data_IF_192813470992
#
_entry.id   IF_192813470992
#
_cell.length_a   1.000
_cell.length_b   1.000
_cell.length_c   1.000
_cell.angle_alpha   90.00
_cell.angle_beta   90.00
_cell.angle_gamma   90.00
#
_symmetry.space_group_name_H-M   'P 1'
#
loop_
_entity.id
_entity.type
_entity.pdbx_description
1 polymer ?
#
# COMPACT_ATOMS: atom_id res chain seq x y z
N UNK A 1 1.98 -19.46 -37.79
CA UNK A 1 1.56 -20.00 -36.20
C UNK A 1 1.99 -19.15 -35.46
N UNK A 2 0.85 -18.76 -34.57
CA UNK A 2 0.92 -17.56 -33.44
C UNK A 2 0.88 -18.05 -32.40
N UNK A 3 2.19 -17.98 -31.53
CA UNK A 3 2.43 -18.17 -30.33
C UNK A 3 2.05 -17.27 -29.42
N UNK A 4 1.12 -18.10 -28.46
CA UNK A 4 0.28 -17.00 -27.09
C UNK A 4 1.18 -16.89 -25.82
N UNK A 5 2.05 -16.24 -25.98
CA UNK A 5 2.96 -15.87 -25.00
C UNK A 5 2.35 -14.82 -24.12
N UNK A 6 1.03 -15.36 -23.47
CA UNK A 6 -0.01 -14.61 -22.80
C UNK A 6 -0.23 -14.78 -21.59
N UNK A 7 0.89 -16.08 -20.85
CA UNK A 7 0.36 -16.14 -19.24
C UNK A 7 1.26 -15.83 -18.15
N UNK A 8 2.88 -15.93 -18.84
CA UNK A 8 4.00 -15.62 -17.93
C UNK A 8 3.97 -14.20 -17.56
N UNK A 9 3.60 -13.13 -18.38
CA UNK A 9 3.45 -11.66 -18.32
C UNK A 9 2.42 -11.44 -17.13
N UNK A 10 1.32 -12.22 -16.90
CA UNK A 10 0.38 -11.62 -16.29
C UNK A 10 0.62 -12.21 -14.69
N UNK A 11 1.26 -13.19 -14.81
CA UNK A 11 1.84 -13.68 -13.10
C UNK A 11 2.74 -13.07 -12.61
N UNK A 12 3.55 -12.69 -13.42
CA UNK A 12 4.88 -11.76 -12.66
C UNK A 12 4.36 -10.78 -12.32
N UNK A 13 3.05 -9.76 -13.33
CA UNK A 13 3.12 -8.60 -12.59
C UNK A 13 2.09 -8.53 -11.38
N UNK A 14 1.18 -9.89 -11.57
CA UNK A 14 0.56 -9.97 -10.26
C UNK A 14 1.22 -10.27 -8.67
N UNK A 15 2.43 -11.35 -9.06
CA UNK A 15 3.45 -11.16 -7.05
C UNK A 15 3.78 -10.67 -7.80
N UNK A 16 4.46 -9.18 -8.23
CA UNK A 16 5.29 -7.94 -8.11
C UNK A 16 4.28 -7.15 -7.47
N UNK A 17 2.94 -6.62 -7.62
CA UNK A 17 1.89 -6.02 -7.14
C UNK A 17 1.73 -6.56 -5.64
N UNK A 18 1.37 -7.83 -5.54
CA UNK A 18 1.45 -8.47 -4.06
C UNK A 18 2.65 -8.37 -3.25
N UNK A 19 3.73 -8.84 -3.65
CA UNK A 19 4.80 -8.56 -2.77
C UNK A 19 5.11 -6.82 -2.26
N UNK A 20 4.69 -6.20 -3.22
CA UNK A 20 4.92 -4.23 -3.34
C UNK A 20 3.67 -4.17 -2.18
N UNK A 21 2.60 -4.47 -1.97
CA UNK A 21 1.39 -4.51 -0.90
C UNK A 21 1.91 -5.11 0.11
N UNK A 22 2.98 -6.25 0.37
CA UNK A 22 3.23 -6.55 1.55
C UNK A 22 4.30 -5.62 2.00
N UNK A 23 5.38 -5.48 1.57
CA UNK A 23 6.45 -4.36 1.54
C UNK A 23 5.84 -2.82 2.26
N UNK A 24 4.94 -2.54 1.66
CA UNK A 24 4.12 -1.30 2.50
C UNK A 24 3.59 -2.14 3.49
N UNK A 25 2.76 -2.89 3.94
CA UNK A 25 2.51 -3.07 5.04
C UNK A 25 3.44 -3.23 6.35
N UNK A 26 3.94 -4.03 6.12
CA UNK A 26 5.46 -4.30 6.62
C UNK A 26 5.63 -2.60 6.81
N UNK A 27 6.12 -1.41 6.21
CA UNK A 27 7.03 0.13 6.35
C UNK A 27 5.79 0.50 7.03
N UNK A 28 4.48 0.42 7.06
CA UNK A 28 3.44 0.69 8.27
C UNK A 28 3.58 0.52 9.08
N UNK A 29 3.65 -0.72 9.50
CA UNK A 29 3.83 -1.28 10.63
C UNK A 29 5.37 -0.84 11.61
N UNK A 30 6.45 -0.52 11.13
CA UNK A 30 7.40 0.15 11.17
C UNK A 30 6.72 1.65 11.46
N UNK A 31 6.82 2.46 10.88
CA UNK A 31 6.10 3.61 10.92
C UNK A 31 5.22 4.00 12.49
N UNK A 32 4.62 2.97 12.10
CA UNK A 32 3.94 2.81 13.48
C UNK A 32 4.55 2.72 14.96
N UNK A 33 5.20 2.08 14.63
CA UNK A 33 6.51 1.43 16.22
C UNK A 33 7.35 2.71 16.49
N UNK A 34 7.94 3.48 15.18
CA UNK A 34 8.85 4.33 15.15
C UNK A 34 7.61 5.36 15.93
N UNK A 35 6.72 5.93 15.43
CA UNK A 35 5.86 7.13 15.87
C UNK A 35 5.08 6.65 17.35
N UNK A 36 5.06 5.35 17.67
CA UNK A 36 4.91 5.07 19.15
C UNK A 36 6.08 5.71 20.05
N UNK A 37 7.39 5.23 19.30
CA UNK A 37 8.63 5.50 20.10
C UNK A 37 9.18 7.00 20.50
N UNK A 38 9.06 7.84 19.06
CA UNK A 38 8.78 9.13 19.35
C UNK A 38 7.86 9.90 20.43
N UNK A 39 6.49 9.13 20.20
CA UNK A 39 6.03 9.68 21.35
C UNK A 39 6.00 9.81 22.71
N UNK A 40 6.75 8.39 22.94
CA UNK A 40 7.23 7.86 24.18
C UNK A 40 8.13 8.60 24.98
N UNK A 41 9.45 9.20 23.84
CA UNK A 41 10.58 10.36 24.17
C UNK A 41 9.78 11.39 24.24
N UNK A 42 9.16 12.31 23.83
CA UNK A 42 8.26 13.13 23.62
C UNK A 42 7.61 13.53 25.32
N UNK A 43 6.73 12.38 25.80
CA UNK A 43 6.18 12.42 27.28
C UNK A 43 7.25 12.38 28.53
N UNK A 44 8.07 11.60 27.86
CA UNK A 44 9.33 11.30 28.92
C UNK A 44 10.31 12.38 29.22
N UNK A 45 10.24 13.03 27.85
CA UNK A 45 11.89 13.71 28.40
C UNK A 45 11.44 15.21 27.93
N UNK A 46 10.31 15.42 27.26
CA UNK A 46 10.16 16.82 27.67
C UNK A 46 10.91 18.33 28.24
N UNK A 47 10.74 17.80 29.41
CA UNK A 47 11.14 18.94 30.47
C UNK A 47 12.42 18.68 30.87
N UNK A 48 13.69 17.57 29.96
CA UNK A 48 14.70 17.71 30.20
C UNK A 48 15.30 17.79 29.15
N UNK A 49 14.99 18.24 27.55
CA UNK A 49 15.20 18.26 26.48
C UNK A 49 16.01 19.83 26.56
N UNK A 50 17.08 19.97 25.93
CA UNK A 50 16.99 21.31 25.28
C UNK A 50 16.00 21.85 24.38
N UNK A 51 15.76 23.26 23.99
CA UNK A 51 14.73 23.49 23.40
C UNK A 51 14.95 23.21 21.40
N UNK A 52 16.30 23.29 21.35
CA UNK A 52 16.82 22.53 20.10
C UNK A 52 16.75 21.29 20.00
N UNK A 53 16.86 20.44 21.03
CA UNK A 53 16.71 18.66 21.02
C UNK A 53 14.86 18.24 20.82
N UNK A 54 14.53 19.41 21.72
CA UNK A 54 12.72 19.13 21.44
C UNK A 54 12.51 19.46 20.21
N UNK A 55 12.58 20.83 19.52
CA UNK A 55 12.64 21.08 18.10
C UNK A 55 13.02 19.72 17.26
N UNK A 56 14.27 19.35 17.29
CA UNK A 56 14.76 18.60 16.37
C UNK A 56 13.48 16.93 16.15
N UNK A 57 13.01 16.39 17.67
CA UNK A 57 12.21 15.26 18.02
C UNK A 57 10.65 15.81 17.42
N UNK A 58 10.45 16.71 17.33
CA UNK A 58 8.80 17.34 16.98
C UNK A 58 8.74 16.83 15.40
N UNK A 59 10.11 17.46 15.03
CA UNK A 59 10.31 17.45 13.54
C UNK A 59 9.83 15.96 13.04
N UNK A 60 11.24 15.35 13.60
CA UNK A 60 11.40 13.67 13.13
C UNK A 60 9.89 12.94 13.88
N UNK A 61 8.92 13.66 14.84
CA UNK A 61 7.54 12.83 15.18
C UNK A 61 7.18 13.35 13.38
N UNK A 62 7.46 14.94 13.05
CA UNK A 62 6.38 15.01 11.97
C UNK A 62 6.21 14.69 10.76
N UNK A 63 7.59 13.91 10.27
CA UNK A 63 8.72 13.57 9.32
C UNK A 63 8.08 12.10 8.67
N UNK A 64 7.60 11.29 10.11
CA UNK A 64 7.29 10.06 10.25
C UNK A 64 5.71 10.07 10.32
N UNK A 65 5.05 10.95 10.15
CA UNK A 65 3.92 10.74 10.51
C UNK A 65 3.57 11.19 9.24
N UNK A 66 3.90 12.18 8.54
CA UNK A 66 3.91 12.23 6.91
C UNK A 66 3.97 11.11 6.07
N UNK A 67 5.26 10.25 6.42
CA UNK A 67 5.49 9.18 5.88
C UNK A 67 4.58 8.06 6.13
N UNK A 68 3.93 8.04 7.26
CA UNK A 68 2.74 7.21 7.32
C UNK A 68 1.91 7.41 6.31
N UNK A 69 1.52 8.94 6.19
CA UNK A 69 0.20 9.19 5.43
C UNK A 69 0.39 8.68 4.10
N UNK A 70 1.83 9.29 3.71
CA UNK A 70 2.04 8.88 2.03
C UNK A 70 1.82 7.10 2.43
N UNK A 71 2.17 6.23 2.58
CA UNK A 71 1.99 4.60 3.01
C UNK A 71 1.14 4.63 2.94
N UNK A 72 0.51 5.01 3.28
CA UNK A 72 -1.31 4.90 3.80
C UNK A 72 -2.04 4.88 2.64
N UNK A 73 -1.91 6.20 1.99
CA UNK A 73 -2.73 6.61 0.79
C UNK A 73 -2.29 5.64 -0.32
N UNK A 74 -0.70 5.05 -0.45
CA UNK A 74 -0.36 4.30 -1.50
C UNK A 74 -0.68 2.99 -1.35
N UNK A 75 -0.97 2.75 -0.47
CA UNK A 75 -1.57 1.05 -0.13
C UNK A 75 -2.98 1.28 -0.23
N UNK A 76 -4.03 2.20 0.08
CA UNK A 76 -5.41 2.17 -0.15
C UNK A 76 -5.39 2.48 -1.93
N UNK A 77 -4.54 3.49 -2.70
CA UNK A 77 -4.46 3.40 -4.20
C UNK A 77 -4.67 1.97 -4.62
N UNK A 78 -3.19 1.00 -4.15
CA UNK A 78 -3.32 -0.16 -4.60
C UNK A 78 -4.72 -1.16 -4.23
N UNK A 79 -5.49 -1.40 -3.24
CA UNK A 79 -6.33 -1.94 -2.86
C UNK A 79 -7.74 -1.49 -3.83
N UNK A 80 -7.62 -0.25 -4.14
CA UNK A 80 -8.86 0.46 -4.69
C UNK A 80 -9.05 0.06 -6.61
N UNK A 81 -7.39 0.12 -6.89
CA UNK A 81 -7.30 -0.85 -8.30
C UNK A 81 -7.26 -1.76 -8.27
N UNK A 82 -6.99 -2.74 -7.29
CA UNK A 82 -6.96 -4.43 -7.39
C UNK A 82 -8.68 -4.44 -7.29
N UNK A 83 -9.43 -3.74 -6.93
CA UNK A 83 -11.14 -3.89 -6.38
C UNK A 83 -11.68 -3.52 -7.96
N UNK A 84 -11.13 -2.48 -8.47
CA UNK A 84 -11.68 -2.41 -9.79
C UNK A 84 -11.07 -3.24 -10.94
N UNK A 85 -10.26 -3.91 -11.14
CA UNK A 85 -9.91 -4.97 -11.94
C UNK A 85 -10.43 -6.39 -12.08
N UNK A 86 -10.79 -6.69 -10.34
CA UNK A 86 -11.71 -7.69 -10.70
C UNK A 86 -12.68 -6.96 -10.93
N UNK A 87 -13.89 -6.58 -10.34
CA UNK A 87 -14.85 -6.13 -10.90
C UNK A 87 -15.10 -5.84 -12.40
N UNK A 88 -13.99 -5.09 -13.20
CA UNK A 88 -14.04 -5.72 -15.20
C UNK A 88 -13.71 -6.84 -14.91
N UNK A 89 -13.05 -7.90 -14.37
CA UNK A 89 -12.77 -9.14 -15.23
C UNK A 89 -14.25 -10.29 -14.80
N UNK A 90 -14.86 -9.81 -13.78
CA UNK A 90 -16.31 -10.57 -13.95
C UNK A 90 -17.39 -9.59 -14.50
N UNK A 91 -16.90 -8.45 -15.31
CA UNK A 91 -18.25 -7.87 -16.17
C UNK A 91 -17.73 -8.56 -17.30
N UNK A 92 -16.45 -8.76 -17.69
CA UNK A 92 -15.94 -9.08 -18.79
C UNK A 92 -16.46 -10.56 -19.11
N UNK A 93 -15.98 -11.37 -18.11
CA UNK A 93 -16.75 -13.03 -18.01
C UNK A 93 -17.91 -13.27 -17.91
N UNK A 94 -18.83 -12.05 -17.37
CA UNK A 94 -20.36 -12.11 -17.54
C UNK A 94 -20.58 -11.99 -19.39
N UNK A 95 -20.35 -11.15 -20.12
CA UNK A 95 -20.61 -10.45 -21.21
C UNK A 95 -20.18 -12.18 -22.08
N UNK A 96 -19.51 -12.58 -21.78
CA UNK A 96 -18.49 -14.09 -22.63
C UNK A 96 -19.46 -15.24 -22.35
N UNK A 97 -19.77 -15.31 -21.11
CA UNK A 97 -21.39 -16.59 -20.70
C UNK A 97 -22.49 -16.15 -21.64
N UNK A 98 -23.28 -14.66 -21.54
CA UNK A 98 -24.00 -14.35 -22.51
C UNK A 98 -23.81 -14.31 -23.77
N UNK A 99 -22.72 -13.86 -24.79
CA UNK A 99 -22.32 -14.13 -26.25
C UNK A 99 -22.62 -15.58 -26.32
N UNK A 100 -22.03 -16.82 -25.66
CA UNK A 100 -22.39 -18.00 -25.64
C UNK A 100 -23.41 -18.38 -25.56
N UNK A 101 -24.77 -18.03 -25.05
CA UNK A 101 -25.89 -18.62 -24.69
C UNK A 101 -26.61 -18.11 -26.25
N UNK A 102 -26.35 -16.80 -26.58
CA UNK A 102 -26.78 -16.39 -27.75
C UNK A 102 -26.42 -17.19 -29.06
N UNK A 103 -25.70 -17.62 -29.58
CA UNK A 103 -25.27 -19.18 -30.34
C UNK A 103 -25.69 -20.30 -30.11
N UNK A 104 -26.48 -20.69 -29.60
CA UNK A 104 -27.41 -21.90 -29.23
C UNK A 104 -28.89 -21.62 -29.84
#
# INVERSE_FOLDING_TARGET
MRNYSSGYTVQIDSTDKQEHRIRLITQLENCTNHIRSLQERLRSDITKLKPIELERLLDDYRAEQIRYDNLSRELDGHNTAAKTAAAKERWRKQNRDRRKKLHY
#
